data_IF_144168714216
#
_entry.id   IF_144168714216
#
_cell.length_a   1.000
_cell.length_b   1.000
_cell.length_c   1.000
_cell.angle_alpha   90.00
_cell.angle_beta   90.00
_cell.angle_gamma   90.00
#
_symmetry.space_group_name_H-M   'P 1'
#
loop_
_entity.id
_entity.type
_entity.pdbx_description
1 polymer ?
#
# COMPACT_ATOMS: atom_id res chain seq x y z
N UNK A 1 -18.29 -1.09 -7.92
CA UNK A 1 -18.38 -0.67 -6.60
C UNK A 1 -19.72 0.08 -6.11
N UNK A 2 -20.17 1.16 -7.15
CA UNK A 2 -20.82 2.06 -6.72
C UNK A 2 -22.21 0.99 -6.98
N UNK A 3 -22.38 -0.15 -7.55
CA UNK A 3 -23.36 -1.34 -7.11
C UNK A 3 -23.65 -1.73 -5.79
N UNK A 4 -22.37 -1.87 -5.24
CA UNK A 4 -22.35 -2.33 -3.40
C UNK A 4 -22.81 -1.34 -2.49
N UNK A 5 -22.71 0.02 -2.83
CA UNK A 5 -23.13 0.93 -2.35
C UNK A 5 -24.76 0.96 -2.13
N UNK A 6 -25.10 0.99 -3.17
CA UNK A 6 -26.39 0.74 -3.79
C UNK A 6 -27.72 -0.37 -2.64
N UNK A 7 -26.41 -1.53 -3.06
CA UNK A 7 -27.47 -2.90 -2.65
C UNK A 7 -27.50 -2.44 -0.89
N UNK A 8 -26.36 -2.22 -0.25
CA UNK A 8 -26.01 -1.47 1.22
C UNK A 8 -27.61 -0.32 1.51
N UNK A 9 -27.50 0.83 0.30
CA UNK A 9 -28.51 1.49 0.85
C UNK A 9 -29.96 0.51 0.55
N UNK A 10 -30.10 -0.50 -0.39
CA UNK A 10 -31.38 -0.84 -0.45
C UNK A 10 -31.49 -1.71 0.95
N UNK A 11 -30.60 -2.13 1.55
CA UNK A 11 -31.28 -3.42 2.81
C UNK A 11 -31.30 -2.25 3.71
N UNK A 12 -30.50 -1.23 3.72
CA UNK A 12 -30.69 0.12 5.44
C UNK A 12 -32.18 0.85 4.78
N UNK A 13 -32.56 0.64 3.39
CA UNK A 13 -34.24 1.23 3.31
C UNK A 13 -35.20 0.33 3.76
N UNK A 14 -35.24 -1.13 3.37
CA UNK A 14 -35.82 -2.07 3.34
C UNK A 14 -36.24 -2.33 5.03
N UNK A 15 -34.71 -2.06 5.88
CA UNK A 15 -35.04 -2.17 7.08
C UNK A 15 -35.66 -0.95 8.08
N UNK A 16 -35.81 0.18 7.04
CA UNK A 16 -36.52 1.60 8.08
C UNK A 16 -37.93 0.95 7.38
N UNK A 17 -38.27 0.31 6.47
CA UNK A 17 -39.68 0.04 5.93
C UNK A 17 -40.40 -0.36 6.87
N UNK A 18 -39.99 -1.63 6.99
CA UNK A 18 -40.47 -2.32 8.11
C UNK A 18 -41.12 -1.28 9.29
N UNK A 19 -41.22 -0.63 9.84
CA UNK A 19 -41.84 0.26 11.06
C UNK A 19 -42.82 1.07 10.37
N UNK A 20 -44.04 0.74 10.75
CA UNK A 20 -45.10 1.76 10.57
C UNK A 20 -45.24 2.97 11.21
N UNK A 21 -44.23 3.85 10.77
CA UNK A 21 -44.19 5.11 11.56
C UNK A 21 -44.87 6.18 10.50
N UNK A 22 -45.43 7.35 11.30
CA UNK A 22 -46.30 8.46 10.84
C UNK A 22 -45.00 8.99 9.71
N UNK A 23 -45.82 9.56 8.41
CA UNK A 23 -45.25 10.29 7.41
C UNK A 23 -44.05 10.95 7.83
N UNK A 24 -43.58 12.32 8.97
CA UNK A 24 -42.54 12.74 9.68
C UNK A 24 -41.72 11.97 9.74
N UNK A 25 -41.32 10.28 10.72
CA UNK A 25 -40.93 9.73 10.87
C UNK A 25 -40.58 9.03 9.53
N UNK A 26 -41.07 8.63 8.78
CA UNK A 26 -40.10 7.50 8.05
C UNK A 26 -39.25 8.84 7.20
N UNK A 27 -40.17 10.74 6.80
CA UNK A 27 -39.25 11.52 6.20
C UNK A 27 -37.56 11.84 7.35
N UNK A 28 -37.86 11.43 8.30
CA UNK A 28 -36.46 11.78 9.35
C UNK A 28 -35.55 10.33 9.20
N UNK A 29 -36.35 9.14 9.27
CA UNK A 29 -35.47 7.95 8.88
C UNK A 29 -34.95 8.00 7.68
N UNK A 30 -35.14 8.71 6.19
CA UNK A 30 -35.27 8.55 5.29
C UNK A 30 -33.22 9.55 5.20
N UNK A 31 -33.58 10.58 5.98
CA UNK A 31 -32.66 11.78 5.94
C UNK A 31 -31.68 11.05 6.62
N UNK A 32 -31.85 10.74 7.62
CA UNK A 32 -30.68 9.86 8.43
C UNK A 32 -30.16 8.84 7.52
N UNK A 33 -30.79 8.03 6.74
CA UNK A 33 -30.17 6.81 6.02
C UNK A 33 -29.43 7.48 5.17
N UNK A 34 -29.53 8.83 3.92
CA UNK A 34 -29.35 9.94 3.58
C UNK A 34 -27.76 10.47 3.65
N UNK A 35 -27.87 10.71 4.92
CA UNK A 35 -26.93 11.21 5.92
C UNK A 35 -25.94 10.39 5.92
N UNK A 36 -25.85 9.00 6.10
CA UNK A 36 -25.62 7.96 6.94
C UNK A 36 -24.32 7.62 5.42
N UNK A 37 -25.13 7.23 3.89
CA UNK A 37 -24.74 7.06 2.88
C UNK A 37 -23.95 8.36 2.69
N UNK A 38 -24.19 9.08 3.01
CA UNK A 38 -23.29 10.39 2.29
C UNK A 38 -21.82 10.04 3.17
N UNK A 39 -22.12 10.17 4.24
CA UNK A 39 -20.59 9.77 5.00
C UNK A 39 -20.10 8.27 4.60
N UNK A 40 -20.86 7.38 4.46
CA UNK A 40 -19.79 6.55 3.92
C UNK A 40 -19.11 6.98 2.47
N UNK A 41 -20.07 7.43 1.81
CA UNK A 41 -19.29 7.98 0.40
C UNK A 41 -17.91 8.40 0.70
N UNK A 42 -18.15 9.35 1.33
CA UNK A 42 -16.89 10.79 2.03
C UNK A 42 -15.90 9.88 2.77
N UNK A 43 -16.43 8.82 3.83
CA UNK A 43 -14.80 7.51 3.79
C UNK A 43 -14.28 7.27 2.91
N UNK A 44 -15.01 6.68 1.94
CA UNK A 44 -14.34 6.18 1.36
C UNK A 44 -13.71 6.84 0.29
N UNK A 45 -14.09 8.07 -0.09
CA UNK A 45 -12.93 8.66 -0.92
C UNK A 45 -11.85 9.43 -0.33
N UNK A 46 -12.12 9.05 0.95
CA UNK A 46 -10.55 9.72 1.98
C UNK A 46 -10.24 8.45 2.06
N UNK A 47 -10.47 7.31 1.65
CA UNK A 47 -9.61 5.98 2.14
C UNK A 47 -9.19 5.93 1.06
N UNK A 48 -9.49 5.83 -0.30
CA UNK A 48 -8.79 6.09 -1.78
C UNK A 48 -8.04 6.77 -1.77
N UNK A 49 -7.88 8.48 -1.06
CA UNK A 49 -6.76 8.90 -1.41
C UNK A 49 -5.78 9.15 -0.02
N UNK A 50 -5.77 8.21 0.61
CA UNK A 50 -5.17 7.64 1.53
C UNK A 50 -4.24 6.12 0.78
N UNK A 51 -4.86 5.40 0.19
CA UNK A 51 -4.61 4.60 -0.24
C UNK A 51 -3.39 4.66 -1.26
N UNK A 52 -4.05 6.13 -2.51
CA UNK A 52 -2.99 6.39 -3.47
C UNK A 52 -2.02 7.31 -3.64
N UNK A 53 -2.01 7.65 -1.92
CA UNK A 53 -0.94 8.82 -1.16
C UNK A 53 0.23 7.36 -0.67
N UNK A 54 -0.53 6.51 -0.19
CA UNK A 54 1.02 5.61 0.61
C UNK A 54 1.23 4.44 -0.74
N UNK A 55 0.78 4.67 -1.43
CA UNK A 55 1.26 3.77 -3.08
C UNK A 55 2.41 4.69 -3.86
N UNK A 56 2.08 5.57 -3.46
CA UNK A 56 2.87 6.85 -4.44
C UNK A 56 4.10 7.21 -3.32
N UNK A 57 3.98 7.08 -2.29
CA UNK A 57 5.33 6.85 -1.08
C UNK A 57 6.22 5.66 -1.57
N UNK A 58 5.40 4.50 -1.28
CA UNK A 58 5.88 3.13 -1.10
C UNK A 58 6.61 3.16 -2.60
N UNK A 59 6.56 3.46 -3.64
CA UNK A 59 7.22 3.44 -5.14
C UNK A 59 8.14 4.68 -5.39
N UNK A 60 8.31 5.75 -4.27
CA UNK A 60 9.43 6.07 -4.10
C UNK A 60 10.32 5.66 -3.40
N UNK A 61 10.25 5.25 -2.75
CA UNK A 61 11.00 3.96 -1.94
C UNK A 61 11.35 2.83 -2.48
N UNK A 62 10.37 2.41 -3.20
CA UNK A 62 11.13 1.74 -4.14
C UNK A 62 12.18 2.03 -5.23
N UNK A 63 11.62 3.08 -5.55
CA UNK A 63 12.74 3.57 -6.84
C UNK A 63 14.18 4.33 -5.78
N UNK A 64 14.12 4.86 -4.40
CA UNK A 64 15.25 5.17 -3.93
C UNK A 64 15.91 3.46 -3.47
N UNK A 65 15.73 2.58 -3.22
CA UNK A 65 16.05 1.41 -3.33
C UNK A 65 16.53 0.92 -4.34
N UNK A 66 16.42 0.85 -5.66
CA UNK A 66 16.85 0.46 -6.59
C UNK A 66 17.61 1.33 -6.87
N UNK A 67 18.27 2.36 -6.64
CA UNK A 67 18.89 3.40 -7.08
C UNK A 67 20.00 3.05 -6.18
N UNK A 68 20.01 2.63 -4.82
CA UNK A 68 20.80 2.31 -3.88
C UNK A 68 21.67 0.84 -4.77
N UNK A 69 20.98 0.14 -5.33
CA UNK A 69 21.70 -1.29 -5.61
C UNK A 69 21.98 -1.11 -6.98
N UNK A 70 21.90 0.26 -7.40
CA UNK A 70 23.04 0.45 -8.82
C UNK A 70 24.78 0.56 -8.46
N UNK A 71 25.39 0.16 -9.23
CA UNK A 71 26.80 -0.16 -8.65
C UNK A 71 26.86 -1.42 -8.18
N UNK A 72 26.46 -2.19 -7.30
CA UNK A 72 26.20 -3.34 -6.67
C UNK A 72 27.57 -4.25 -7.16
N UNK A 73 27.31 -4.70 -8.39
CA UNK A 73 28.35 -5.45 -9.06
C UNK A 73 29.57 -5.04 -9.05
N UNK A 74 29.88 -3.47 -9.10
CA UNK A 74 31.22 -2.78 -9.24
C UNK A 74 32.22 -2.89 -7.97
N UNK A 75 31.09 -2.64 -6.72
CA UNK A 75 31.30 -2.47 -5.44
C UNK A 75 31.94 -4.22 -5.28
N UNK A 76 31.30 -5.45 -6.11
CA UNK A 76 31.73 -7.19 -5.31
C UNK A 76 32.95 -7.12 -6.34
N UNK A 77 33.03 -6.59 -7.37
CA UNK A 77 34.25 -6.64 -8.08
C UNK A 77 35.32 -6.23 -7.55
N UNK A 78 35.23 -4.87 -6.84
CA UNK A 78 36.24 -4.22 -6.30
C UNK A 78 36.98 -4.92 -5.35
N UNK A 79 35.49 -5.51 -4.21
CA UNK A 79 36.36 -5.79 -2.74
C UNK A 79 36.76 -7.47 -2.91
N UNK A 80 36.16 -8.10 -4.28
CA UNK A 80 36.88 -9.18 -4.75
C UNK A 80 38.20 -9.50 -4.56
N UNK A 81 38.29 -8.41 -5.73
CA UNK A 81 40.14 -8.42 -6.43
C UNK A 81 40.97 -7.87 -4.85
N UNK A 82 40.32 -6.64 -4.50
CA UNK A 82 41.48 -6.38 -2.96
C UNK A 82 41.51 -7.50 -2.44
N UNK A 83 40.29 -8.24 -2.41
CA UNK A 83 40.28 -9.65 -1.26
C UNK A 83 41.38 -10.22 -1.78
N UNK A 84 41.53 -10.79 -2.56
CA UNK A 84 42.73 -11.86 -2.81
C UNK A 84 43.94 -11.33 -3.75
N UNK A 85 44.26 -9.95 -3.23
CA UNK A 85 45.83 -9.26 -3.57
C UNK A 85 46.15 -8.81 -1.90
N UNK A 86 45.36 -8.30 -1.51
CA UNK A 86 45.90 -7.76 -0.44
C UNK A 86 45.86 -8.60 0.88
N UNK A 87 47.10 -8.22 1.53
CA UNK A 87 47.65 -8.95 3.11
C UNK A 87 46.23 -9.08 3.85
N UNK A 88 45.41 -7.80 3.70
CA UNK A 88 44.24 -8.18 5.08
C UNK A 88 43.31 -8.44 4.36
N UNK A 89 42.95 -9.99 3.70
CA UNK A 89 42.32 -10.31 3.03
C UNK A 89 40.90 -10.55 3.91
N UNK A 90 41.14 -11.11 4.87
CA UNK A 90 40.58 -11.46 6.25
C UNK A 90 39.15 -10.40 6.27
N UNK A 91 40.13 -9.13 6.55
CA UNK A 91 38.92 -7.76 6.90
C UNK A 91 38.48 -7.68 5.47
N UNK A 92 39.07 -7.80 4.08
CA UNK A 92 38.37 -7.66 3.28
C UNK A 92 37.13 -8.45 2.79
N UNK A 93 37.21 -9.58 3.11
CA UNK A 93 35.74 -10.50 2.92
C UNK A 93 34.83 -10.19 4.05
N UNK A 94 35.17 -9.61 5.25
CA UNK A 94 34.36 -9.18 6.20
C UNK A 94 33.29 -8.11 5.63
N UNK A 95 33.98 -7.18 4.85
CA UNK A 95 33.29 -6.41 4.15
C UNK A 95 32.28 -6.73 3.14
N UNK A 96 32.87 -7.33 2.09
CA UNK A 96 32.48 -8.44 1.31
C UNK A 96 30.85 -8.83 1.80
N UNK A 97 31.16 -9.56 3.19
CA UNK A 97 30.10 -9.96 3.10
C UNK A 97 28.91 -9.10 3.49
N UNK A 98 29.57 -7.89 4.65
CA UNK A 98 28.82 -7.05 5.00
C UNK A 98 27.80 -6.25 4.04
N UNK A 99 28.50 -6.10 2.69
CA UNK A 99 27.66 -5.72 1.52
C UNK A 99 26.85 -6.85 0.60
N UNK A 100 26.64 -7.80 1.21
CA UNK A 100 26.41 -8.75 0.47
C UNK A 100 24.73 -9.11 1.22
N UNK A 101 25.03 -8.56 2.33
CA UNK A 101 23.91 -8.53 3.54
C UNK A 101 23.31 -7.67 3.12
N UNK A 102 24.10 -6.37 3.20
CA UNK A 102 23.00 -5.11 2.63
C UNK A 102 22.72 -5.21 1.48
N UNK A 103 22.85 -5.86 0.46
CA UNK A 103 22.48 -5.92 -0.75
C UNK A 103 20.77 -6.91 -0.87
N UNK A 104 21.02 -8.01 0.00
CA UNK A 104 20.09 -9.00 0.08
C UNK A 104 19.03 -8.10 1.02
N UNK A 105 19.27 -7.37 2.20
CA UNK A 105 17.98 -6.72 2.63
C UNK A 105 17.60 -5.70 1.93
N UNK A 106 18.23 -4.89 0.79
CA UNK A 106 17.73 -4.08 0.08
C UNK A 106 16.93 -4.56 -1.06
N UNK A 107 17.39 -5.83 -1.55
CA UNK A 107 16.36 -6.99 -2.47
C UNK A 107 15.23 -6.87 -1.72
N UNK A 108 15.46 -7.60 -0.46
CA UNK A 108 13.85 -8.31 0.39
C UNK A 108 13.06 -7.17 0.39
N UNK A 109 13.49 -5.76 0.85
CA UNK A 109 12.70 -4.75 1.07
C UNK A 109 12.23 -4.07 0.05
N UNK A 110 12.91 -4.26 -1.10
CA UNK A 110 11.86 -3.81 -2.48
C UNK A 110 11.18 -4.90 -2.75
N UNK A 111 11.35 -5.89 -2.65
CA UNK A 111 9.72 -6.96 -3.12
C UNK A 111 8.79 -6.86 -2.01
N UNK A 112 9.24 -6.46 -0.95
CA UNK A 112 7.90 -6.48 0.78
C UNK A 112 7.45 -4.94 0.04
N UNK A 113 7.89 -3.84 -0.33
CA UNK A 113 7.50 -2.90 -0.52
C UNK A 113 6.29 -2.98 -1.96
N UNK A 114 7.14 -3.77 -3.16
CA UNK A 114 6.30 -3.86 -4.22
C UNK A 114 4.94 -5.09 -3.84
N UNK A 115 5.30 -5.74 -3.50
CA UNK A 115 4.30 -6.55 -3.30
C UNK A 115 3.29 -6.01 -2.21
N UNK A 116 3.19 -4.70 -1.20
CA UNK A 116 2.63 -3.94 -0.67
C UNK A 116 2.07 -2.39 -1.74
N UNK A 117 2.41 -2.35 -2.81
CA UNK A 117 1.84 -1.80 -4.11
C UNK A 117 1.26 -2.70 -4.76
N UNK A 118 1.07 -3.30 -4.72
CA UNK A 118 0.72 -4.83 -5.79
C UNK A 118 -0.97 -4.67 -4.90
N UNK A 119 -1.24 -4.96 -3.56
CA UNK A 119 -2.21 -4.85 -2.39
C UNK A 119 -2.89 -3.90 -2.58
N UNK A 120 -2.61 -2.77 -2.56
CA UNK A 120 -2.95 -1.20 -2.64
C UNK A 120 -3.56 -1.21 -4.03
N UNK A 121 -2.70 -1.22 -5.22
CA UNK A 121 -3.38 -1.06 -6.38
C UNK A 121 -4.76 -1.67 -6.62
N UNK A 122 -4.87 -3.42 -5.87
CA UNK A 122 -5.71 -4.36 -5.91
C UNK A 122 -6.76 -3.72 -5.07
N UNK A 123 -6.61 -3.11 -4.12
CA UNK A 123 -7.64 -2.34 -3.89
C UNK A 123 -8.26 -0.92 -4.41
N UNK A 124 -7.74 -0.60 -4.61
CA UNK A 124 -8.06 0.57 -5.43
C UNK A 124 -8.48 0.71 -6.67
N UNK A 125 -8.00 -0.64 -7.28
CA UNK A 125 -9.15 -1.38 -8.69
C UNK A 125 -10.81 -1.54 -7.96
N UNK A 126 -11.01 -2.13 -6.85
CA UNK A 126 -11.81 -2.27 -6.64
C UNK A 126 -12.80 -1.04 -6.11
N UNK A 127 -12.20 0.07 -5.33
CA UNK A 127 -12.78 1.35 -4.96
C UNK A 127 -13.40 2.50 -5.81
N UNK A 128 -12.34 1.99 -7.30
CA UNK A 128 -13.33 2.54 -8.43
C UNK A 128 -14.77 2.43 -9.34
#
# INVERSE_FOLDING_TARGET
MKKMMFLLMGILIMSSVSYSAPKQSLEQSLNAIESKFNDLLEKEAQKKREFEAQKTQLQAEVEDLKSKEQGKEKVFEKLKKDSEVRWQRDKYKKVLNNYDTYYKNIAKMIREKEQKIAELEAMLSVMN
#
